data_IF_448442918401
#
_entry.id   IF_448442918401
#
_cell.length_a   1.000
_cell.length_b   1.000
_cell.length_c   1.000
_cell.angle_alpha   90.00
_cell.angle_beta   90.00
_cell.angle_gamma   90.00
#
_symmetry.space_group_name_H-M   'P 1'
#
loop_
_entity.id
_entity.type
_entity.pdbx_description
1 polymer ?
#
# COMPACT_ATOMS: atom_id res chain seq x y z
N UNK A 1 20.75 -2.21 3.57
CA UNK A 1 19.37 -2.56 3.74
C UNK A 1 18.88 -4.26 4.66
N UNK A 2 18.27 -4.56 4.96
CA UNK A 2 17.86 -5.52 5.85
C UNK A 2 16.79 -6.17 4.80
N UNK A 3 17.33 -7.20 4.83
CA UNK A 3 16.67 -8.15 3.35
C UNK A 3 15.18 -8.31 3.66
N UNK A 4 14.42 -8.69 2.59
CA UNK A 4 13.08 -8.44 2.60
C UNK A 4 12.55 -9.88 3.86
N UNK A 5 11.43 -9.70 4.03
CA UNK A 5 10.67 -10.46 5.78
C UNK A 5 10.01 -11.60 4.56
N UNK A 6 10.86 -12.85 4.03
CA UNK A 6 10.18 -13.36 3.11
C UNK A 6 10.68 -15.20 3.73
N UNK A 7 11.11 -15.33 4.90
CA UNK A 7 11.43 -16.94 5.59
C UNK A 7 11.32 -16.32 7.38
N UNK A 8 12.21 -17.31 8.10
CA UNK A 8 12.09 -17.34 9.23
C UNK A 8 13.76 -16.47 9.47
N UNK A 9 14.34 -16.03 8.54
CA UNK A 9 15.62 -15.95 8.86
C UNK A 9 15.75 -14.65 9.08
N UNK A 10 15.27 -14.17 7.77
CA UNK A 10 15.28 -12.78 7.47
C UNK A 10 14.48 -11.80 8.37
N UNK A 11 13.24 -12.64 9.33
CA UNK A 11 12.12 -11.62 9.97
C UNK A 11 13.39 -12.02 11.66
N UNK A 12 13.61 -13.03 11.55
CA UNK A 12 14.77 -12.99 12.78
C UNK A 12 15.99 -12.15 12.91
N UNK A 13 16.40 -11.66 11.62
CA UNK A 13 17.76 -10.72 11.23
C UNK A 13 17.11 -9.34 11.51
N UNK A 14 15.55 -9.14 11.28
CA UNK A 14 15.26 -7.74 11.37
C UNK A 14 14.53 -7.53 13.06
N UNK A 15 14.48 -8.41 13.67
CA UNK A 15 13.98 -8.60 15.02
C UNK A 15 15.52 -7.88 15.81
N UNK A 16 16.62 -8.72 15.51
CA UNK A 16 17.75 -8.48 16.02
C UNK A 16 18.34 -6.91 15.69
N UNK A 17 18.13 -6.59 14.05
CA UNK A 17 18.65 -5.24 14.18
C UNK A 17 17.74 -4.26 14.82
N UNK A 18 16.27 -4.61 14.94
CA UNK A 18 15.31 -3.59 15.87
C UNK A 18 15.56 -3.33 17.43
N UNK A 19 16.46 -4.47 17.93
CA UNK A 19 16.50 -4.80 19.33
C UNK A 19 17.17 -3.19 19.63
N UNK A 20 16.78 -2.71 20.82
CA UNK A 20 17.31 -1.98 21.83
C UNK A 20 16.83 0.00 20.68
N UNK A 21 16.46 -0.18 19.63
CA UNK A 21 15.79 1.17 18.48
C UNK A 21 14.92 1.20 18.45
N UNK A 22 13.76 0.59 19.05
CA UNK A 22 12.14 0.99 18.90
C UNK A 22 11.71 2.21 19.97
N UNK A 23 11.34 2.92 19.34
CA UNK A 23 10.61 4.28 20.54
C UNK A 23 9.39 3.77 20.57
N UNK A 24 8.64 2.94 19.53
CA UNK A 24 7.12 2.83 19.50
C UNK A 24 7.14 1.05 19.27
N UNK A 25 5.87 0.57 19.61
CA UNK A 25 5.23 -0.98 19.43
C UNK A 25 5.07 -0.77 18.15
N UNK A 26 5.85 -2.29 17.51
CA UNK A 26 5.93 -2.58 15.87
C UNK A 26 5.87 -3.86 15.70
N UNK A 27 4.42 -3.82 14.62
CA UNK A 27 4.42 -5.47 14.35
C UNK A 27 4.75 -5.17 12.60
N UNK A 28 5.29 -6.60 12.38
CA UNK A 28 5.47 -7.27 11.31
C UNK A 28 4.77 -8.00 10.37
N UNK A 29 4.94 -7.04 8.88
CA UNK A 29 4.20 -8.41 7.32
C UNK A 29 5.69 -9.11 7.12
N UNK A 30 5.66 -10.36 6.71
CA UNK A 30 6.07 -11.11 5.60
C UNK A 30 5.52 -11.02 4.81
N UNK A 31 6.22 -11.19 4.04
CA UNK A 31 6.09 -11.31 2.11
C UNK A 31 5.67 -12.35 1.79
N UNK A 32 4.82 -12.64 0.64
CA UNK A 32 4.71 -13.09 -0.24
C UNK A 32 5.56 -12.91 -1.78
N UNK A 33 6.05 -13.90 -1.84
CA UNK A 33 7.14 -13.77 -2.99
C UNK A 33 6.80 -14.91 -3.91
N UNK A 34 7.21 -14.99 -5.05
CA UNK A 34 7.12 -16.45 -5.67
C UNK A 34 8.07 -17.31 -5.37
N UNK A 35 9.12 -17.02 -4.99
CA UNK A 35 10.43 -17.95 -4.51
C UNK A 35 10.06 -18.59 -2.90
N UNK A 36 8.87 -18.30 -2.34
CA UNK A 36 9.05 -18.23 -0.89
C UNK A 36 7.61 -19.37 -0.40
N UNK A 37 6.77 -20.01 -1.50
CA UNK A 37 5.83 -21.04 -1.53
C UNK A 37 6.09 -22.43 -0.78
N UNK A 38 7.02 -22.84 -0.92
CA UNK A 38 7.36 -23.90 -0.09
C UNK A 38 7.86 -23.68 1.36
N UNK A 39 6.79 -23.57 2.28
CA UNK A 39 7.19 -23.34 3.93
C UNK A 39 7.84 -21.87 3.94
N UNK A 40 7.62 -20.87 3.59
CA UNK A 40 8.30 -19.69 3.77
C UNK A 40 7.04 -19.05 4.53
N UNK A 41 5.87 -19.23 4.30
CA UNK A 41 4.43 -18.58 4.47
C UNK A 41 4.78 -18.78 6.00
N UNK A 42 4.47 -20.40 6.37
CA UNK A 42 3.83 -20.69 7.50
C UNK A 42 5.64 -20.87 8.44
N UNK A 43 6.81 -20.72 8.09
CA UNK A 43 7.42 -20.21 8.40
C UNK A 43 7.49 -18.54 9.21
N UNK A 44 6.70 -17.57 8.59
CA UNK A 44 6.51 -16.58 8.60
C UNK A 44 5.56 -16.62 9.83
N UNK A 45 4.58 -17.07 9.54
CA UNK A 45 3.46 -16.88 10.70
C UNK A 45 3.97 -17.60 12.10
N UNK A 46 4.54 -18.89 12.52
CA UNK A 46 5.18 -19.22 13.20
C UNK A 46 5.97 -18.05 14.27
N UNK A 47 6.50 -17.29 13.08
CA UNK A 47 7.15 -16.23 13.90
C UNK A 47 7.00 -14.49 13.95
N UNK A 48 5.22 -14.86 14.03
CA UNK A 48 4.76 -14.39 14.62
C UNK A 48 4.19 -12.85 13.73
N UNK A 49 4.09 -12.71 12.37
CA UNK A 49 3.65 -11.94 11.49
C UNK A 49 2.32 -11.62 11.60
N UNK A 50 1.56 -10.59 11.66
CA UNK A 50 0.59 -10.06 11.68
C UNK A 50 -0.18 -10.36 10.27
N UNK A 51 0.42 -10.09 9.24
CA UNK A 51 -0.35 -10.19 7.89
C UNK A 51 1.14 -10.51 6.74
N UNK A 52 0.17 -10.55 5.57
CA UNK A 52 1.33 -10.50 4.34
C UNK A 52 1.36 -10.07 3.58
N UNK A 53 1.97 -9.47 2.75
CA UNK A 53 2.49 -8.10 1.66
C UNK A 53 2.72 -8.98 0.65
N UNK A 54 1.92 -8.87 -0.81
CA UNK A 54 3.07 -9.10 -1.87
C UNK A 54 2.53 -7.49 -3.03
N UNK A 55 3.08 -7.99 -4.08
CA UNK A 55 3.22 -6.67 -5.53
C UNK A 55 2.59 -7.07 -6.42
N UNK A 56 1.66 -6.88 -6.97
CA UNK A 56 1.44 -6.98 -8.31
C UNK A 56 2.21 -6.37 -9.67
N UNK A 57 2.30 -5.31 -9.24
CA UNK A 57 3.72 -4.12 -9.68
C UNK A 57 4.77 -4.57 -9.65
N UNK A 58 5.49 -3.76 -10.56
CA UNK A 58 7.38 -4.11 -10.72
C UNK A 58 8.10 -3.71 -9.02
N UNK A 59 8.55 -4.68 -8.47
CA UNK A 59 9.16 -4.23 -7.06
C UNK A 59 10.46 -4.64 -6.67
N UNK A 60 11.13 -4.30 -5.51
CA UNK A 60 12.67 -4.50 -5.66
C UNK A 60 13.49 -4.53 -6.79
N UNK A 61 15.23 -4.63 -6.25
CA UNK A 61 16.07 -4.87 -7.03
C UNK A 61 16.57 -5.87 -7.82
N UNK A 62 16.09 -6.12 -8.75
CA UNK A 62 16.49 -7.85 -9.81
C UNK A 62 18.01 -7.87 -9.33
N UNK A 63 18.98 -6.91 -8.91
CA UNK A 63 20.55 -7.14 -9.00
C UNK A 63 21.01 -7.71 -7.95
N UNK A 64 19.47 -7.66 -6.95
CA UNK A 64 19.70 -8.26 -5.23
C UNK A 64 19.72 -9.58 -5.34
N UNK A 65 20.58 -10.83 -5.10
CA UNK A 65 19.54 -12.18 -4.90
C UNK A 65 18.73 -12.12 -3.28
N UNK A 66 17.50 -12.71 -3.93
CA UNK A 66 17.12 -12.64 -2.50
C UNK A 66 16.06 -11.89 -2.20
N UNK A 67 15.98 -10.35 -3.24
CA UNK A 67 15.36 -9.59 -2.73
C UNK A 67 13.60 -9.88 -3.35
N UNK A 68 12.88 -8.39 -2.60
CA UNK A 68 11.88 -8.94 -2.89
C UNK A 68 10.92 -9.04 -4.50
N UNK A 69 10.50 -9.89 -4.89
CA UNK A 69 9.69 -10.04 -6.44
C UNK A 69 8.49 -9.89 -5.92
N UNK A 70 7.71 -9.29 -6.80
CA UNK A 70 6.52 -9.37 -7.45
C UNK A 70 5.61 -10.55 -8.05
N UNK A 71 4.47 -11.11 -7.39
CA UNK A 71 4.23 -12.23 -7.83
C UNK A 71 3.36 -12.20 -9.02
N UNK A 72 3.45 -13.77 -9.92
CA UNK A 72 3.06 -13.64 -10.66
C UNK A 72 1.18 -14.23 -10.58
N UNK A 73 0.35 -14.64 -11.33
CA UNK A 73 -1.20 -15.22 -10.95
C UNK A 73 -0.83 -16.54 -10.27
N UNK A 74 0.18 -17.22 -10.78
CA UNK A 74 0.52 -18.54 -9.94
C UNK A 74 0.86 -18.30 -8.58
N UNK A 75 1.47 -17.84 -8.19
CA UNK A 75 2.43 -17.65 -6.83
C UNK A 75 1.04 -16.65 -5.86
N UNK A 76 0.72 -15.57 -6.47
CA UNK A 76 -0.69 -15.09 -5.90
C UNK A 76 -1.56 -15.87 -5.35
N UNK A 77 -2.14 -17.13 -6.29
CA UNK A 77 -3.02 -17.84 -6.20
C UNK A 77 -2.81 -19.00 -5.14
N UNK A 78 -1.77 -19.47 -4.82
CA UNK A 78 -0.86 -20.81 -4.28
C UNK A 78 -0.70 -19.84 -2.91
N UNK A 79 0.02 -18.71 -2.92
CA UNK A 79 -0.17 -17.39 -1.65
C UNK A 79 -1.07 -17.35 -0.94
N UNK A 80 -2.35 -17.07 -1.34
CA UNK A 80 -3.74 -17.09 -1.24
C UNK A 80 -4.14 -17.55 -0.48
N UNK A 81 -3.98 -19.12 -0.98
CA UNK A 81 -4.78 -19.99 -0.53
C UNK A 81 -4.14 -20.91 0.96
N UNK A 82 -2.42 -20.52 0.66
CA UNK A 82 -1.54 -20.44 2.14
C UNK A 82 -1.74 -19.91 2.99
N UNK A 83 -2.18 -18.49 2.86
CA UNK A 83 -1.96 -17.37 3.82
C UNK A 83 -3.86 -17.31 4.71
N UNK A 84 -4.52 -18.13 3.53
CA UNK A 84 -6.26 -18.33 4.11
C UNK A 84 -5.97 -19.51 5.58
N UNK A 85 -4.99 -20.22 5.45
CA UNK A 85 -5.10 -21.29 5.98
C UNK A 85 -4.32 -20.95 7.63
N UNK A 86 -3.84 -19.86 7.37
CA UNK A 86 -3.54 -18.64 8.35
C UNK A 86 -4.33 -17.91 9.36
N UNK A 87 -5.35 -18.03 8.90
CA UNK A 87 -6.46 -16.47 8.79
C UNK A 87 -6.23 -15.27 9.45
N UNK A 88 -4.97 -14.91 8.62
CA UNK A 88 -4.10 -13.70 8.10
C UNK A 88 -4.87 -13.22 6.86
N UNK A 89 -4.15 -11.57 7.32
CA UNK A 89 -4.38 -10.75 5.69
C UNK A 89 -3.18 -11.06 4.56
N UNK A 90 -3.69 -10.87 3.46
CA UNK A 90 -2.67 -10.43 2.77
C UNK A 90 -3.39 -9.04 2.11
N UNK A 91 -1.91 -8.29 2.40
CA UNK A 91 -1.92 -6.78 1.70
C UNK A 91 -1.18 -6.88 0.37
N UNK A 92 -2.02 -5.86 -0.34
CA UNK A 92 -1.56 -6.12 -2.16
C UNK A 92 -1.56 -4.55 -2.54
N UNK A 93 -0.21 -4.39 -3.11
CA UNK A 93 0.19 -3.18 -4.20
C UNK A 93 -0.45 -3.75 -5.51
N UNK A 94 -1.54 -2.91 -6.20
CA UNK A 94 -2.67 -3.37 -7.49
C UNK A 94 -2.03 -2.25 -8.00
N UNK A 95 -0.94 -2.34 -9.05
CA UNK A 95 -1.10 -1.79 -10.24
C UNK A 95 -0.96 -2.49 -11.46
N UNK A 96 -0.94 -2.52 -12.78
CA UNK A 96 -0.69 -3.55 -13.59
C UNK A 96 0.70 -3.56 -14.57
N UNK A 97 1.62 -3.57 -13.62
CA UNK A 97 3.07 -3.58 -14.25
C UNK A 97 3.33 -3.98 -15.49
N UNK A 98 2.75 -4.52 -16.30
CA UNK A 98 3.47 -4.57 -17.78
C UNK A 98 2.89 -3.55 -18.53
N UNK A 99 1.55 -2.77 -18.09
CA UNK A 99 1.00 -1.67 -18.25
C UNK A 99 1.77 -0.53 -18.01
N UNK A 100 1.82 -0.65 -17.24
CA UNK A 100 2.71 0.71 -16.47
C UNK A 100 3.74 0.92 -16.78
N UNK A 101 4.97 0.15 -16.74
CA UNK A 101 6.08 -0.60 -16.91
C UNK A 101 6.29 0.47 -18.66
N UNK A 102 5.61 0.24 -19.51
CA UNK A 102 6.00 -0.05 -20.84
C UNK A 102 5.13 1.33 -20.78
N UNK A 103 4.05 1.64 -20.85
CA UNK A 103 3.96 2.99 -20.87
C UNK A 103 5.10 4.40 -20.31
N UNK A 104 5.39 4.02 -19.21
CA UNK A 104 7.06 4.38 -18.73
C UNK A 104 8.00 4.44 -19.41
N UNK A 105 8.12 3.57 -20.61
CA UNK A 105 9.36 3.39 -21.28
C UNK A 105 8.92 4.17 -22.17
N UNK A 106 7.83 4.22 -22.73
CA UNK A 106 7.55 4.84 -24.21
C UNK A 106 7.82 6.86 -23.67
N UNK A 107 6.87 6.97 -22.71
CA UNK A 107 7.12 8.28 -22.23
C UNK A 107 8.87 8.67 -21.74
N UNK A 108 9.42 7.89 -21.18
CA UNK A 108 11.01 8.43 -21.45
C UNK A 108 11.43 8.34 -22.37
N UNK A 109 11.10 7.72 -23.53
CA UNK A 109 11.74 7.20 -24.98
C UNK A 109 11.60 8.53 -25.93
N UNK A 110 10.16 8.96 -25.33
CA UNK A 110 9.37 10.71 -26.04
C UNK A 110 10.12 11.64 -25.03
N UNK A 111 11.27 11.42 -24.73
CA UNK A 111 12.16 12.63 -23.76
C UNK A 111 11.01 13.14 -22.61
N UNK A 112 9.99 12.37 -21.88
CA UNK A 112 9.02 13.21 -21.07
C UNK A 112 9.70 13.01 -19.54
N UNK A 113 9.61 13.60 -18.88
CA UNK A 113 10.56 14.00 -17.40
C UNK A 113 9.44 14.55 -16.13
N UNK A 114 8.10 15.27 -16.99
CA UNK A 114 7.39 15.99 -15.67
C UNK A 114 6.76 14.92 -14.78
N UNK A 115 6.65 14.76 -13.57
CA UNK A 115 5.94 14.09 -12.82
C UNK A 115 4.50 14.09 -13.30
N UNK A 116 3.71 14.76 -13.68
CA UNK A 116 2.43 14.70 -15.13
C UNK A 116 2.66 13.70 -15.79
N UNK A 117 3.88 13.86 -16.48
CA UNK A 117 3.47 12.61 -17.50
C UNK A 117 4.15 11.11 -16.71
N UNK A 118 4.93 11.41 -15.76
CA UNK A 118 4.55 10.16 -14.77
C UNK A 118 3.07 9.93 -14.47
N UNK A 119 2.57 10.53 -13.89
CA UNK A 119 0.77 10.24 -13.91
C UNK A 119 0.44 9.54 -14.70
N UNK A 120 0.21 10.39 -16.13
CA UNK A 120 -0.06 9.87 -17.36
C UNK A 120 0.34 8.00 -17.53
N UNK A 121 1.73 8.45 -17.25
CA UNK A 121 2.18 6.76 -17.18
C UNK A 121 1.49 5.47 -17.02
N UNK A 122 0.66 6.03 -15.84
CA UNK A 122 0.18 4.93 -14.88
C UNK A 122 -1.33 5.15 -14.72
N UNK A 123 -2.56 5.64 -15.33
CA UNK A 123 -3.77 5.70 -15.59
C UNK A 123 -4.64 4.70 -14.67
N UNK A 124 -5.60 5.38 -14.19
CA UNK A 124 -6.46 4.99 -12.82
C UNK A 124 -6.92 3.04 -13.69
N UNK A 125 -7.53 2.80 -14.64
CA UNK A 125 -7.28 1.63 -15.00
C UNK A 125 -6.05 0.43 -14.67
N UNK A 126 -4.92 0.84 -15.00
CA UNK A 126 -4.26 0.01 -14.25
C UNK A 126 -4.44 -0.03 -13.09
N UNK A 127 -4.90 0.14 -12.14
CA UNK A 127 -5.05 0.32 -10.54
C UNK A 127 -6.47 -0.95 -10.11
N UNK A 128 -7.28 -0.05 -10.82
CA UNK A 128 -8.95 -1.16 -10.96
C UNK A 128 -9.11 -2.56 -11.81
N UNK A 129 -7.75 -2.99 -12.69
CA UNK A 129 -7.68 -4.19 -13.29
C UNK A 129 -7.17 -4.94 -12.54
N UNK A 130 -5.68 -4.72 -11.78
CA UNK A 130 -5.43 -5.70 -11.01
C UNK A 130 -6.54 -5.93 -9.56
N UNK A 131 -6.99 -5.20 -9.13
CA UNK A 131 -8.25 -5.04 -8.06
C UNK A 131 -9.23 -5.82 -8.41
N UNK A 132 -9.52 -5.63 -9.43
CA UNK A 132 -10.35 -6.62 -9.87
C UNK A 132 -10.06 -8.26 -9.93
N UNK A 133 -9.00 -8.80 -10.63
CA UNK A 133 -8.04 -9.68 -10.21
C UNK A 133 -7.93 -10.18 -9.12
N UNK A 134 -8.09 -9.79 -8.74
CA UNK A 134 -8.12 -9.87 -6.84
C UNK A 134 -9.01 -10.27 -6.21
N UNK A 135 -9.93 -9.42 -6.34
CA UNK A 135 -11.39 -10.22 -5.68
C UNK A 135 -11.95 -11.54 -6.25
N UNK A 136 -11.35 -11.83 -7.43
CA UNK A 136 -11.55 -13.16 -8.31
C UNK A 136 -11.01 -13.84 -7.29
N UNK A 137 -9.63 -13.92 -7.03
CA UNK A 137 -9.12 -14.85 -6.47
C UNK A 137 -9.63 -14.88 -5.16
N UNK A 138 -9.21 -13.59 -3.92
CA UNK A 138 -10.10 -13.56 -3.07
C UNK A 138 -11.55 -14.71 -2.90
N UNK A 139 -12.32 -14.37 -3.91
CA UNK A 139 -13.43 -15.40 -4.03
C UNK A 139 -12.97 -16.96 -4.10
N UNK A 140 -12.40 -16.75 -5.32
CA UNK A 140 -12.17 -18.23 -5.49
C UNK A 140 -11.05 -19.45 -3.93
N UNK A 141 -10.10 -18.32 -3.45
CA UNK A 141 -9.40 -18.68 -2.64
C UNK A 141 -9.67 -18.68 -0.92
N UNK A 142 -10.89 -17.95 -0.85
CA UNK A 142 -11.24 -17.63 0.39
C UNK A 142 -10.08 -16.26 1.63
N UNK A 143 -9.20 -16.26 0.98
CA UNK A 143 -8.10 -15.23 1.70
C UNK A 143 -8.62 -14.08 1.81
N UNK A 144 -8.52 -13.68 3.11
CA UNK A 144 -8.84 -12.30 3.39
C UNK A 144 -7.47 -11.10 2.78
N UNK A 145 -8.28 -10.14 2.02
CA UNK A 145 -6.99 -8.98 0.99
C UNK A 145 -7.62 -7.75 1.82
N UNK A 146 -6.44 -7.41 1.80
CA UNK A 146 -6.24 -5.75 1.93
C UNK A 146 -5.44 -4.77 0.89
N UNK A 147 -6.50 -4.12 0.53
CA UNK A 147 -5.73 -3.39 -1.05
C UNK A 147 -5.20 -1.86 -0.38
N UNK A 148 -3.89 -1.80 -0.15
CA UNK A 148 -3.23 -1.16 0.57
C UNK A 148 -3.06 0.58 -0.80
N UNK A 149 -2.55 1.66 -0.07
CA UNK A 149 -2.69 2.69 -0.85
C UNK A 149 -3.54 3.06 -2.33
N UNK A 150 -4.69 2.77 -2.16
CA UNK A 150 -5.69 3.02 -3.28
C UNK A 150 -5.70 4.45 -3.40
N UNK A 151 -5.57 4.99 -4.54
CA UNK A 151 -5.87 6.35 -5.26
C UNK A 151 -6.80 6.70 -5.97
N UNK A 152 -7.48 6.33 -6.10
CA UNK A 152 -8.91 6.66 -7.10
C UNK A 152 -10.28 5.81 -6.70
N UNK A 153 -11.11 6.56 -6.78
CA UNK A 153 -12.20 5.79 -6.34
C UNK A 153 -13.15 4.77 -6.98
N UNK A 154 -12.54 4.68 -8.44
CA UNK A 154 -12.84 3.31 -8.97
C UNK A 154 -12.67 1.94 -8.42
N UNK A 155 -11.71 2.20 -8.07
CA UNK A 155 -10.81 0.73 -7.32
C UNK A 155 -11.45 0.89 -5.66
N UNK A 156 -11.91 2.15 -5.03
CA UNK A 156 -12.55 1.66 -4.20
C UNK A 156 -14.60 1.02 -4.36
N UNK A 157 -14.90 1.73 -5.20
CA UNK A 157 -16.09 1.47 -6.21
C UNK A 157 -16.15 -0.25 -6.32
N UNK A 158 -15.07 -0.51 -6.98
CA UNK A 158 -14.78 -2.39 -6.77
C UNK A 158 -15.11 -3.02 -5.74
N UNK A 159 -14.19 -2.08 -4.79
CA UNK A 159 -13.84 -3.29 -3.51
C UNK A 159 -15.34 -2.96 -2.68
N UNK A 160 -16.24 -1.71 -2.77
CA UNK A 160 -17.19 -1.98 -1.87
C UNK A 160 -18.51 -2.88 -2.60
N UNK A 161 -18.21 -3.13 -4.03
CA UNK A 161 -19.02 -4.06 -4.67
C UNK A 161 -18.66 -5.40 -4.14
N UNK A 162 -17.35 -5.86 -4.11
CA UNK A 162 -16.97 -7.16 -3.76
C UNK A 162 -17.46 -7.41 -2.15
N UNK A 163 -17.35 -6.41 -1.33
CA UNK A 163 -17.90 -6.49 0.30
C UNK A 163 -19.58 -6.79 -0.10
N UNK A 164 -19.93 -5.93 -0.84
CA UNK A 164 -21.60 -6.55 -0.71
C UNK A 164 -21.55 -8.26 -1.52
N UNK A 165 -21.04 -8.76 -2.31
CA UNK A 165 -21.45 -9.82 -2.55
C UNK A 165 -20.38 -10.71 -1.31
N UNK A 166 -19.92 -10.30 -0.26
CA UNK A 166 -19.19 -11.19 0.88
C UNK A 166 -18.39 -11.24 1.04
N UNK A 167 -17.30 -11.33 -0.01
CA UNK A 167 -15.50 -10.81 0.08
C UNK A 167 -14.96 -10.19 1.24
N UNK A 168 -14.37 -10.65 1.94
CA UNK A 168 -13.36 -10.10 2.94
C UNK A 168 -12.12 -9.81 2.54
N UNK A 169 -12.93 -8.24 1.62
CA UNK A 169 -11.85 -7.57 1.37
C UNK A 169 -11.80 -6.11 1.96
N UNK A 170 -10.93 -5.48 2.23
CA UNK A 170 -11.12 -3.70 2.51
C UNK A 170 -10.06 -2.97 1.96
N UNK A 171 -9.96 -1.33 2.01
CA UNK A 171 -8.76 -0.91 1.20
C UNK A 171 -8.15 -0.04 2.65
N UNK A 172 -7.25 0.37 2.08
CA UNK A 172 -6.24 1.98 2.78
C UNK A 172 -6.18 3.02 1.76
N UNK A 173 -6.41 4.58 2.11
CA UNK A 173 -5.25 5.24 1.21
C UNK A 173 -4.62 6.19 1.88
N UNK A 174 -3.87 6.73 1.51
CA UNK A 174 -2.66 7.45 2.12
C UNK A 174 -3.14 9.32 1.99
N UNK A 175 -2.45 9.79 3.08
CA UNK A 175 -2.96 11.18 3.48
C UNK A 175 -2.16 11.78 2.07
N UNK A 176 -0.97 11.50 1.68
CA UNK A 176 -0.85 12.39 0.40
C UNK A 176 -1.62 12.47 -1.36
N UNK A 177 -2.54 11.14 -0.88
CA UNK A 177 -3.57 11.35 -1.97
C UNK A 177 -5.21 11.74 -1.96
N UNK A 178 -5.29 13.05 -0.36
CA UNK A 178 -5.79 13.67 0.02
C UNK A 178 -5.72 14.84 0.19
N UNK A 179 -4.51 15.02 -0.05
CA UNK A 179 -3.57 16.56 0.00
C UNK A 179 -3.34 16.85 -1.23
N UNK A 180 -2.29 16.58 -2.09
CA UNK A 180 -1.70 16.98 -2.93
C UNK A 180 -2.75 16.36 -4.02
N UNK A 181 -2.37 17.57 -5.30
CA UNK A 181 -3.15 16.86 -7.30
C UNK A 181 -1.79 16.79 -7.68
N UNK A 182 -2.06 16.36 -8.86
CA UNK A 182 -1.45 16.08 -10.27
C UNK A 182 -0.78 17.09 -10.43
N UNK A 183 -2.18 19.10 -10.87
CA UNK A 183 -1.68 19.92 -11.32
C UNK A 183 -0.35 20.64 -10.73
N UNK A 184 -0.34 20.34 -9.30
CA UNK A 184 1.23 21.33 -8.24
C UNK A 184 1.85 20.27 -8.37
N UNK A 185 2.28 19.07 -9.10
CA UNK A 185 3.52 17.93 -8.64
C UNK A 185 4.68 18.84 -9.19
N UNK A 186 4.78 18.86 -10.17
CA UNK A 186 5.76 19.14 -10.97
C UNK A 186 6.54 20.91 -10.55
N UNK A 187 5.63 21.76 -9.65
CA UNK A 187 5.96 22.71 -8.80
C UNK A 187 7.04 22.28 -7.49
N UNK A 188 6.39 21.19 -7.05
CA UNK A 188 7.39 20.58 -6.07
C UNK A 188 8.28 20.14 -6.06
N UNK A 189 7.96 19.16 -7.15
CA UNK A 189 9.20 18.34 -7.28
C UNK A 189 8.93 16.59 -7.21
N UNK A 190 10.38 15.84 -7.24
CA UNK A 190 10.54 14.53 -7.06
C UNK A 190 9.90 13.97 -5.89
N UNK A 191 9.71 15.19 -4.56
CA UNK A 191 9.87 14.45 -3.10
C UNK A 191 8.28 14.16 -3.21
N UNK A 192 7.50 14.50 -4.47
CA UNK A 192 5.94 14.00 -4.11
C UNK A 192 6.04 12.59 -5.20
N UNK A 193 6.56 12.41 -5.73
CA UNK A 193 6.86 10.79 -6.91
C UNK A 193 6.54 9.87 -5.70
N UNK A 194 5.24 8.92 -6.18
CA UNK A 194 5.19 7.83 -5.09
C UNK A 194 3.62 6.68 -6.08
N UNK A 195 3.76 5.25 -5.88
CA UNK A 195 3.05 4.69 -6.84
C UNK A 195 1.99 4.04 -5.61
N UNK A 196 0.51 3.65 -6.29
CA UNK A 196 0.25 4.64 -6.91
C UNK A 196 0.63 6.17 -7.27
N UNK A 197 0.27 6.90 -8.41
CA UNK A 197 0.61 8.46 -8.50
C UNK A 197 -0.67 9.15 -8.26
N UNK A 198 -0.21 10.28 -7.65
CA UNK A 198 -1.19 11.64 -7.26
C UNK A 198 -1.92 11.64 -8.45
N UNK A 199 -3.22 11.94 -8.07
CA UNK A 199 -4.45 12.01 -9.06
C UNK A 199 -4.86 13.38 -9.82
N UNK A 200 -5.65 13.65 -10.56
CA UNK A 200 -6.32 14.96 -11.02
C UNK A 200 -7.25 15.37 -9.66
N UNK A 201 -6.79 17.32 -9.63
CA UNK A 201 -7.75 17.55 -8.75
C UNK A 201 -9.02 17.37 -8.54
N UNK A 202 -9.60 17.46 -9.62
CA UNK A 202 -11.38 16.81 -9.97
C UNK A 202 -11.41 15.63 -8.85
N UNK A 203 -10.20 14.85 -8.53
CA UNK A 203 -10.73 13.69 -7.95
C UNK A 203 -10.68 13.69 -6.42
N UNK A 204 -10.04 14.53 -6.30
CA UNK A 204 -10.06 14.70 -4.36
C UNK A 204 -10.91 14.40 -3.98
N UNK A 205 -12.03 15.46 -4.29
CA UNK A 205 -13.43 15.68 -3.83
C UNK A 205 -14.07 14.01 -3.41
N UNK A 206 -14.26 13.14 -4.72
CA UNK A 206 -14.38 11.86 -5.06
C UNK A 206 -13.61 11.14 -3.90
N UNK A 207 -11.87 11.34 -3.75
CA UNK A 207 -11.43 10.22 -2.50
C UNK A 207 -12.18 10.35 -1.15
N UNK A 208 -12.36 11.63 -0.83
CA UNK A 208 -12.65 12.25 0.11
C UNK A 208 -14.04 11.82 0.84
N UNK A 209 -14.43 11.94 -0.37
CA UNK A 209 -16.07 10.96 -0.12
C UNK A 209 -16.34 9.90 0.53
N UNK A 210 -15.21 8.96 -0.26
CA UNK A 210 -15.05 7.45 0.41
C UNK A 210 -14.55 7.48 1.48
N UNK A 211 -13.50 8.07 2.03
CA UNK A 211 -13.22 8.46 3.71
C UNK A 211 -14.01 8.80 4.06
N UNK A 212 -14.96 9.99 4.22
CA UNK A 212 -16.45 10.46 4.75
C UNK A 212 -17.28 9.12 5.04
N UNK A 213 -17.63 8.55 3.81
CA UNK A 213 -18.87 7.54 4.00
C UNK A 213 -18.18 6.16 4.87
N UNK A 214 -16.83 5.97 4.80
CA UNK A 214 -16.34 4.96 5.51
C UNK A 214 -16.10 3.91 4.73
N UNK A 215 -16.22 3.70 2.90
CA UNK A 215 -15.50 3.36 2.43
C UNK A 215 -14.36 2.44 1.85
N UNK A 216 -13.56 3.84 2.46
CA UNK A 216 -12.09 3.47 3.18
C UNK A 216 -12.11 3.22 4.40
N UNK A 217 -11.33 2.45 4.83
CA UNK A 217 -11.17 1.42 6.02
C UNK A 217 -10.31 2.63 6.80
N UNK A 218 -9.21 2.74 6.32
CA UNK A 218 -8.10 3.53 7.08
C UNK A 218 -7.51 4.40 6.29
N UNK A 219 -6.39 5.60 7.00
CA UNK A 219 -6.07 6.22 6.35
C UNK A 219 -4.08 6.42 6.86
N UNK A 220 -3.15 5.88 5.92
CA UNK A 220 -2.19 5.26 6.53
C UNK A 220 -1.06 6.54 5.39
N UNK A 221 -0.01 6.21 5.78
CA UNK A 221 1.49 7.21 5.77
C UNK A 221 1.77 6.97 4.21
N UNK A 222 2.09 5.26 3.89
CA UNK A 222 2.68 4.60 2.95
C UNK A 222 4.21 5.28 3.24
N UNK A 223 4.71 5.59 4.25
CA UNK A 223 6.31 6.14 4.67
C UNK A 223 7.56 5.30 4.15
N UNK A 224 7.98 6.03 2.66
CA UNK A 224 8.99 5.49 2.30
C UNK A 224 9.80 6.02 1.77
N UNK A 225 10.67 6.13 2.83
CA UNK A 225 11.78 7.11 2.46
C UNK A 225 12.70 6.66 1.87
N UNK A 226 13.86 7.90 1.14
CA UNK A 226 15.39 7.72 0.41
C UNK A 226 16.09 8.22 1.11
N UNK A 227 17.51 7.93 0.49
CA UNK A 227 18.11 8.57 0.52
C UNK A 227 18.26 10.07 -0.51
N UNK A 228 18.39 11.38 -0.19
CA UNK A 228 18.08 12.24 -1.08
C UNK A 228 18.62 12.38 -2.22
N UNK A 229 19.87 11.88 -2.79
CA UNK A 229 20.62 11.24 -4.26
C UNK A 229 20.10 10.42 -4.94
N UNK A 230 19.15 9.90 -4.07
CA UNK A 230 18.15 8.87 -5.15
C UNK A 230 17.00 9.73 -5.58
N UNK A 231 16.52 10.67 -5.51
CA UNK A 231 15.58 12.16 -5.67
C UNK A 231 16.66 13.69 -6.57
N UNK A 232 17.60 12.97 -5.91
CA UNK A 232 18.50 14.19 -7.16
C UNK A 232 18.52 14.41 -8.32
N UNK A 233 17.61 14.26 -9.03
CA UNK A 233 17.16 14.34 -10.65
C UNK A 233 15.61 15.14 -11.11
N UNK A 234 15.83 16.09 -12.09
CA UNK A 234 14.52 16.38 -12.28
C UNK A 234 13.72 15.53 -13.16
N UNK A 235 14.35 14.27 -13.51
CA UNK A 235 14.17 13.44 -14.28
C UNK A 235 12.94 12.43 -13.75
N UNK A 236 11.66 12.83 -13.65
CA UNK A 236 10.62 11.85 -12.56
C UNK A 236 10.26 10.35 -13.00
N UNK A 237 11.17 10.15 -14.31
CA UNK A 237 11.11 8.78 -14.21
C UNK A 237 12.08 7.90 -13.76
N UNK A 238 13.53 8.76 -13.62
CA UNK A 238 14.59 8.26 -12.86
C UNK A 238 14.40 8.45 -11.20
N UNK A 239 13.42 9.48 -10.94
CA UNK A 239 14.15 9.54 -9.59
C UNK A 239 13.11 8.03 -8.92
N UNK A 240 13.61 7.93 -7.55
CA UNK A 240 13.46 6.57 -6.55
C UNK A 240 11.69 7.65 -6.34
N UNK A 241 10.91 6.63 -6.27
CA UNK A 241 9.16 6.96 -6.01
C UNK A 241 9.07 6.26 -4.76
N UNK A 242 8.29 7.17 -3.71
CA UNK A 242 7.91 7.17 -2.13
C UNK A 242 7.99 8.37 -1.02
N UNK A 243 7.11 8.58 -0.91
CA UNK A 243 6.72 10.03 0.16
C UNK A 243 7.36 9.88 1.90
N UNK A 244 8.20 10.61 1.77
CA UNK A 244 8.31 10.69 3.52
C UNK A 244 7.60 11.15 4.09
N UNK A 245 6.07 10.21 4.75
CA UNK A 245 5.23 10.88 5.41
C UNK A 245 4.67 10.47 6.75
N UNK A 246 5.60 9.90 7.44
CA UNK A 246 5.46 8.98 8.54
C UNK A 246 4.73 10.59 9.68
N UNK A 247 5.74 11.16 9.75
CA UNK A 247 5.56 12.18 11.15
C UNK A 247 4.19 13.23 10.70
N UNK A 248 3.96 13.49 9.53
CA UNK A 248 3.11 14.21 9.42
C UNK A 248 1.44 13.77 8.76
N UNK A 249 1.33 12.60 8.95
CA UNK A 249 0.36 11.43 8.89
C UNK A 249 -1.28 12.12 9.34
N UNK A 250 -0.62 12.74 10.85
CA UNK A 250 -1.49 12.55 11.67
C UNK A 250 -2.39 13.94 11.81
N UNK A 251 -1.29 15.06 11.56
CA UNK A 251 -1.75 16.18 11.75
C UNK A 251 -2.06 16.60 10.44
N UNK A 252 -2.14 16.42 9.16
CA UNK A 252 -2.77 16.48 7.97
C UNK A 252 -4.07 16.06 8.14
N UNK A 253 -3.98 14.91 8.39
CA UNK A 253 -5.78 14.09 8.12
C UNK A 253 -6.53 15.07 8.93
N UNK A 254 -5.96 15.19 10.22
CA UNK A 254 -6.73 16.08 11.40
C UNK A 254 -7.27 17.83 10.90
N UNK A 255 -6.18 18.25 9.88
CA UNK A 255 -6.41 19.60 9.56
C UNK A 255 -7.49 19.23 8.81
N UNK A 256 -7.01 18.47 7.85
CA UNK A 256 -7.71 18.45 6.79
C UNK A 256 -9.27 17.97 6.58
N UNK A 257 -9.60 16.45 7.23
CA UNK A 257 -10.64 16.12 7.87
C UNK A 257 -11.57 17.08 8.81
N UNK A 258 -10.74 17.23 9.54
CA UNK A 258 -11.46 17.25 11.02
C UNK A 258 -11.81 18.83 10.63
N UNK A 259 -11.22 19.49 10.95
CA UNK A 259 -11.28 21.11 10.99
C UNK A 259 -11.71 21.72 9.32
N UNK A 260 -11.42 21.38 8.27
CA UNK A 260 -11.84 21.81 7.29
C UNK A 260 -12.93 20.97 6.50
N UNK A 261 -13.37 19.66 6.43
CA UNK A 261 -14.39 18.63 5.93
C UNK A 261 -15.27 18.57 7.29
N UNK A 262 -14.45 18.85 8.61
CA UNK A 262 -16.05 18.63 9.58
C UNK A 262 -16.09 16.85 9.78
N UNK A 263 -15.03 16.48 9.73
CA UNK A 263 -15.38 15.11 9.98
C UNK A 263 -15.12 14.91 11.33
N UNK A 264 -16.11 14.05 12.64
CA UNK A 264 -16.39 14.13 13.69
C UNK A 264 -15.06 13.04 13.64
N UNK A 265 -14.42 13.68 15.30
CA UNK A 265 -13.71 13.40 16.21
C UNK A 265 -13.35 11.22 16.25
N UNK A 266 -14.69 11.35 16.74
CA UNK A 266 -14.69 9.50 16.34
C UNK A 266 -14.39 8.79 15.24
N UNK A 267 -14.81 9.57 13.79
CA UNK A 267 -14.23 8.74 13.03
C UNK A 267 -13.13 8.98 12.65
N UNK A 268 -12.12 9.83 12.81
CA UNK A 268 -10.88 10.13 12.80
C UNK A 268 -10.00 9.31 13.71
N UNK A 269 -10.11 9.14 14.76
CA UNK A 269 -9.85 8.26 16.01
C UNK A 269 -10.08 6.89 15.19
N UNK A 270 -11.36 6.07 14.86
CA UNK A 270 -11.65 5.38 14.38
C UNK A 270 -10.50 5.07 12.67
N UNK A 271 -10.51 5.71 12.09
CA UNK A 271 -9.73 5.77 10.62
C UNK A 271 -8.00 6.15 11.09
N UNK A 272 -7.40 6.59 12.24
CA UNK A 272 -6.10 6.10 11.99
C UNK A 272 -5.45 5.36 13.58
N UNK A 273 -6.61 4.70 13.86
CA UNK A 273 -6.23 3.76 15.19
C UNK A 273 -7.11 2.59 15.13
N UNK A 274 -8.46 2.61 15.44
CA UNK A 274 -9.19 1.05 15.82
C UNK A 274 -9.84 0.72 14.67
N UNK A 275 -9.79 1.18 13.30
CA UNK A 275 -10.00 -0.03 12.35
C UNK A 275 -8.50 -0.54 12.15
N UNK A 276 -7.49 0.12 11.41
CA UNK A 276 -6.28 -0.79 11.24
C UNK A 276 -6.12 -1.75 12.26
N UNK A 277 -5.84 -1.78 13.85
CA UNK A 277 -6.10 -2.27 15.05
C UNK A 277 -7.22 -3.72 14.68
N UNK A 278 -8.73 -3.63 14.41
CA UNK A 278 -9.28 -4.32 14.20
C UNK A 278 -9.13 -5.16 12.99
N UNK A 279 -9.15 -4.48 11.67
CA UNK A 279 -8.62 -5.56 10.49
C UNK A 279 -7.04 -6.37 10.73
N UNK A 280 -6.38 -5.77 11.54
CA UNK A 280 -4.90 -6.60 11.49
C UNK A 280 -5.01 -7.44 13.15
N UNK A 281 -6.60 -7.54 13.83
CA UNK A 281 -6.73 -8.63 14.74
C UNK A 281 -5.56 -7.80 16.07
N UNK A 282 -5.13 -6.61 16.37
CA UNK A 282 -4.18 -6.03 17.30
C UNK A 282 -5.59 -5.85 18.53
N UNK A 283 -5.33 -6.75 19.50
CA UNK A 283 -6.41 -6.89 20.01
C UNK A 283 -6.33 -5.65 21.64
N UNK A 284 -5.13 -5.05 21.59
CA UNK A 284 -4.70 -4.57 22.78
C UNK A 284 -4.06 -2.78 21.82
N UNK A 285 -4.75 -2.46 20.57
CA UNK A 285 -4.37 -1.10 20.34
C UNK A 285 -5.49 -0.87 19.50
N UNK A 286 -5.65 0.82 19.25
CA UNK A 286 -6.39 1.26 18.94
C UNK A 286 -7.70 1.69 19.70
N UNK A 287 -7.76 1.70 20.92
CA UNK A 287 -9.23 2.21 22.03
C UNK A 287 -8.25 2.55 23.13
N UNK A 288 -9.68 3.17 23.79
CA UNK A 288 -9.18 3.91 25.01
C UNK A 288 -10.19 3.71 25.92
N UNK A 289 -9.99 2.07 26.67
CA UNK A 289 -10.33 1.40 27.31
C UNK A 289 -9.90 0.72 28.34
N UNK A 290 -10.48 -0.14 29.50
CA UNK A 290 -9.95 -0.82 30.49
C UNK A 290 -9.61 -1.88 29.64
N UNK A 291 -8.24 -2.57 29.77
CA UNK A 291 -7.92 -3.52 29.53
C UNK A 291 -8.24 -3.99 27.91
#
# INVERSE_FOLDING_TARGET
>A
QVPATVDEESIQEKFKAGKGKLSVDVASYGGLVPFNLDGGIQELDSNGVVAYKCFLATCGDRSIEGDFMNVDDYSLYEGMKQIAKTGKILSIHAENAAITDKLGEIASKNGETSLRAYVDSRPVFTEVEPIRKIILFAKETGCRVHIVHIACEEGVDEIVKAQQEGVDITCETCTHYLYFYKEELDNIGPVVKCSPPIREQLRLEGMWNRVLNGDISFVTSDHSPCTPDLKATDNAFEAWGGIAGLQNNVDVLFDEGVQKRNMPLSKFAAIIATNPAKRFNLASKGSIAVG
#
